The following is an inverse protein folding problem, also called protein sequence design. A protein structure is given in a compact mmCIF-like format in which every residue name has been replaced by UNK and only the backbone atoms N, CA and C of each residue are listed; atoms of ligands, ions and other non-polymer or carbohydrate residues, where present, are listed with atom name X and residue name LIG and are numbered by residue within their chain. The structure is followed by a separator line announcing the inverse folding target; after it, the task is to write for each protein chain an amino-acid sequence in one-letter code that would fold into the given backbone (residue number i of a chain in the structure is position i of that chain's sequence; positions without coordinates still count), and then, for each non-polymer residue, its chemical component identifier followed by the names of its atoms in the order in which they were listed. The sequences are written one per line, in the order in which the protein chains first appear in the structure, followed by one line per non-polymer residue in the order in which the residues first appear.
data_IF_825228931356
#
_entry.id   IF_825228931356
#
_cell.length_a   1.000
_cell.length_b   1.000
_cell.length_c   1.000
_cell.angle_alpha   90.00
_cell.angle_beta   90.00
_cell.angle_gamma   90.00
#
_symmetry.space_group_name_H-M   'P 1'
#
loop_
_entity.id
_entity.type
_entity.pdbx_description
1 polymer ?
#
# COMPACT_ATOMS: atom_id res chain seq x y z
N UNK A 1 -6.29 -11.57 0.97
CA UNK A 1 -7.66 -10.72 1.62
C UNK A 1 -6.54 -11.08 3.13
N UNK A 2 -5.72 -9.97 3.28
CA UNK A 2 -4.70 -10.61 4.26
C UNK A 2 -4.96 -9.60 5.90
N UNK A 3 -6.25 -10.62 6.65
CA UNK A 3 -6.96 -10.25 7.59
C UNK A 3 -5.55 -11.20 8.66
N UNK A 4 -5.25 -11.37 9.70
CA UNK A 4 -4.03 -12.15 10.54
C UNK A 4 -5.03 -13.70 10.40
N UNK A 5 -6.46 -13.51 10.52
CA UNK A 5 -7.51 -14.26 11.29
C UNK A 5 -7.35 -15.67 9.83
N UNK A 6 -7.61 -14.96 8.62
CA UNK A 6 -8.03 -15.27 7.53
C UNK A 6 -7.33 -16.06 6.75
N UNK A 7 -5.63 -15.46 7.46
CA UNK A 7 -4.44 -16.32 6.92
C UNK A 7 -4.40 -17.71 8.24
N UNK A 8 -4.57 -17.44 9.24
CA UNK A 8 -4.45 -18.46 10.07
C UNK A 8 -5.58 -19.43 9.89
N UNK A 9 -6.93 -19.18 9.03
CA UNK A 9 -7.79 -20.07 8.68
C UNK A 9 -7.00 -20.70 7.37
N UNK A 10 -6.20 -20.38 6.65
CA UNK A 10 -6.03 -20.43 5.29
C UNK A 10 -4.90 -21.35 5.47
N UNK A 11 -3.89 -21.17 6.32
CA UNK A 11 -2.77 -22.31 6.79
C UNK A 11 -3.58 -23.45 7.10
N UNK A 12 -4.20 -23.18 8.06
CA UNK A 12 -4.78 -24.37 9.15
C UNK A 12 -5.81 -25.29 8.09
N UNK A 13 -6.59 -24.84 6.88
CA UNK A 13 -7.07 -25.73 6.22
C UNK A 13 -6.35 -26.23 5.67
N UNK A 14 -5.49 -25.58 4.89
CA UNK A 14 -4.60 -26.05 3.66
C UNK A 14 -3.43 -26.72 4.21
N UNK A 15 -2.83 -27.20 5.39
CA UNK A 15 -1.77 -27.45 5.93
C UNK A 15 -1.39 -28.99 5.72
N UNK A 16 -2.31 -29.76 5.85
CA UNK A 16 -1.86 -31.44 5.12
C UNK A 16 -2.06 -31.27 3.45
N UNK A 17 -2.44 -30.55 2.66
CA UNK A 17 -1.71 -29.87 1.37
C UNK A 17 -0.30 -29.35 0.92
N UNK A 18 0.11 -28.75 2.00
CA UNK A 18 1.31 -27.95 2.06
C UNK A 18 2.29 -29.02 2.65
N UNK A 19 2.19 -29.83 3.86
CA UNK A 19 2.55 -30.95 4.08
C UNK A 19 2.79 -31.97 2.75
N UNK A 20 1.95 -32.44 1.99
CA UNK A 20 1.99 -33.17 1.11
C UNK A 20 2.75 -32.65 -0.19
N UNK A 21 3.00 -31.50 -0.24
CA UNK A 21 3.59 -30.87 -1.25
C UNK A 21 5.35 -30.66 -0.99
N UNK A 22 5.48 -31.20 0.22
CA UNK A 22 6.74 -31.32 0.55
C UNK A 22 7.38 -32.96 0.92
N UNK A 23 6.24 -34.06 0.27
CA UNK A 23 6.48 -35.30 0.31
C UNK A 23 7.39 -35.83 -1.01
N UNK A 24 8.32 -36.60 -0.45
CA UNK A 24 8.94 -37.40 -1.73
C UNK A 24 7.46 -38.15 -2.58
N UNK A 25 7.54 -38.26 -4.04
CA UNK A 25 6.90 -38.85 -4.44
C UNK A 25 6.48 -40.13 -4.33
N UNK A 26 6.83 -41.42 -3.80
CA UNK A 26 7.27 -42.08 -3.57
C UNK A 26 6.62 -42.74 -2.22
N UNK A 27 6.14 -41.87 -1.59
CA UNK A 27 5.77 -41.71 -0.28
C UNK A 27 4.28 -41.41 -0.29
N UNK A 28 3.42 -41.22 -1.53
CA UNK A 28 1.89 -40.87 -1.73
C UNK A 28 1.51 -41.96 -1.96
N UNK A 29 0.07 -42.03 -1.56
CA UNK A 29 -0.31 -43.27 -2.42
C UNK A 29 -1.56 -43.09 -3.48
N UNK A 30 -1.62 -44.01 -3.69
CA UNK A 30 -2.60 -44.49 -4.98
C UNK A 30 -3.50 -43.05 -5.47
N UNK A 31 -3.84 -42.52 -4.32
CA UNK A 31 -4.59 -41.34 -4.31
C UNK A 31 -4.05 -40.08 -4.02
N UNK A 32 -2.79 -40.18 -4.77
CA UNK A 32 -1.68 -38.85 -4.14
C UNK A 32 -2.20 -38.22 -2.92
N UNK A 33 -2.05 -39.05 -1.68
CA UNK A 33 -2.12 -38.28 -0.51
C UNK A 33 -1.39 -39.46 0.54
N UNK A 34 -0.78 -38.46 1.53
CA UNK A 34 -0.13 -39.41 2.51
C UNK A 34 -0.72 -40.04 2.96
N UNK A 35 -0.05 -41.22 3.42
CA UNK A 35 -0.31 -42.38 4.36
C UNK A 35 0.10 -42.54 5.74
N UNK A 36 -0.70 -42.81 6.47
CA UNK A 36 -0.12 -43.01 8.12
C UNK A 36 1.10 -43.56 8.37
N UNK A 37 2.03 -44.01 7.04
CA UNK A 37 3.51 -44.28 6.85
C UNK A 37 4.11 -43.30 6.63
N UNK A 38 4.02 -42.54 5.89
CA UNK A 38 4.68 -41.29 5.67
C UNK A 38 5.27 -40.24 6.42
N UNK A 39 6.44 -39.72 6.36
CA UNK A 39 7.66 -39.45 7.17
C UNK A 39 8.21 -37.94 5.97
N UNK A 40 8.05 -36.98 6.96
CA UNK A 40 8.44 -35.90 6.57
C UNK A 40 9.99 -35.88 6.21
N UNK A 41 11.14 -35.15 5.82
CA UNK A 41 12.32 -35.12 6.14
C UNK A 41 12.50 -34.14 6.89
N UNK A 42 13.94 -33.25 7.56
CA UNK A 42 14.34 -32.53 7.97
C UNK A 42 14.08 -31.47 7.41
N UNK A 43 14.82 -31.39 6.08
CA UNK A 43 14.87 -30.71 5.27
C UNK A 43 13.60 -30.12 4.61
N UNK A 44 12.21 -30.85 4.57
CA UNK A 44 11.33 -30.42 4.38
C UNK A 44 10.66 -29.61 4.91
N UNK A 45 11.34 -29.66 6.63
CA UNK A 45 10.91 -28.76 7.66
C UNK A 45 11.42 -27.47 7.61
N UNK A 46 12.95 -27.94 7.29
CA UNK A 46 14.01 -26.47 7.33
C UNK A 46 13.08 -25.49 5.79
N UNK A 47 12.48 -25.87 5.02
CA UNK A 47 12.14 -25.09 3.83
C UNK A 47 11.03 -24.77 4.28
N UNK A 48 9.79 -25.30 5.31
CA UNK A 48 8.97 -24.60 6.31
C UNK A 48 8.77 -24.03 6.97
N UNK A 49 10.13 -23.56 7.49
CA UNK A 49 10.94 -22.93 8.53
C UNK A 49 10.32 -21.24 8.09
N UNK A 50 10.30 -20.96 6.12
CA UNK A 50 10.22 -19.62 5.37
C UNK A 50 8.90 -19.31 5.92
N UNK A 51 7.85 -20.01 6.13
CA UNK A 51 6.20 -19.70 6.07
C UNK A 51 5.92 -19.92 7.24
N UNK A 52 6.56 -20.68 8.49
CA UNK A 52 6.04 -20.83 9.97
C UNK A 52 7.15 -20.82 10.99
N UNK A 53 7.42 -19.93 11.96
CA UNK A 53 8.00 -19.77 13.13
C UNK A 53 7.27 -19.61 14.62
N UNK A 54 8.09 -19.97 14.97
CA UNK A 54 7.47 -19.77 16.59
C UNK A 54 8.53 -19.82 17.61
N UNK A 55 7.80 -19.58 18.84
CA UNK A 55 8.74 -18.95 20.20
C UNK A 55 7.97 -20.12 21.06
N UNK A 56 9.21 -20.29 22.17
CA UNK A 56 8.80 -21.53 23.23
C UNK A 56 8.19 -21.05 24.35
N UNK A 57 7.14 -21.29 25.32
CA UNK A 57 6.65 -20.71 26.11
C UNK A 57 6.62 -19.49 26.48
N UNK A 58 5.86 -19.03 25.32
CA UNK A 58 5.42 -17.19 25.41
C UNK A 58 6.54 -16.74 25.49
N UNK A 59 7.77 -17.09 25.31
CA UNK A 59 8.92 -16.39 24.57
C UNK A 59 8.90 -14.83 24.19
N UNK A 60 9.46 -14.29 23.83
CA UNK A 60 9.26 -13.03 22.79
C UNK A 60 10.45 -13.24 21.39
N UNK A 61 11.24 -14.13 22.02
CA UNK A 61 12.59 -15.33 21.37
C UNK A 61 12.24 -15.74 20.40
N UNK A 62 11.64 -15.35 18.49
CA UNK A 62 11.15 -16.18 17.73
C UNK A 62 12.18 -17.11 17.03
N UNK A 63 12.08 -18.37 16.86
CA UNK A 63 12.92 -19.78 16.38
C UNK A 63 12.21 -20.06 15.06
N UNK A 64 13.17 -20.62 13.81
CA UNK A 64 12.77 -21.11 12.83
C UNK A 64 11.97 -22.96 13.34
N UNK A 65 11.14 -22.71 12.64
CA UNK A 65 10.24 -24.16 12.80
C UNK A 65 11.34 -25.50 13.08
N UNK A 66 11.77 -25.53 12.21
CA UNK A 66 13.14 -26.65 11.80
C UNK A 66 14.12 -26.68 13.27
N UNK A 67 14.16 -25.68 13.96
CA UNK A 67 15.22 -25.45 15.34
C UNK A 67 14.18 -26.23 16.58
N UNK A 68 13.06 -25.44 16.63
CA UNK A 68 11.93 -25.93 17.38
C UNK A 68 10.79 -27.47 17.30
N UNK A 69 11.39 -27.95 16.24
CA UNK A 69 10.64 -29.60 15.83
C UNK A 69 11.94 -30.01 16.57
N UNK A 70 13.21 -30.02 16.21
CA UNK A 70 13.65 -30.73 16.56
C UNK A 70 14.51 -29.86 18.33
N UNK A 71 13.92 -29.72 19.20
CA UNK A 71 13.77 -29.20 20.53
C UNK A 71 13.13 -30.75 21.26
N UNK A 72 14.25 -31.35 22.19
CA UNK A 72 13.43 -32.40 22.79
C UNK A 72 11.83 -32.33 23.31
N UNK A 73 11.61 -31.63 24.02
CA UNK A 73 10.19 -31.58 24.44
C UNK A 73 8.63 -31.89 23.41
N UNK A 74 9.52 -31.55 21.96
CA UNK A 74 8.54 -31.63 21.30
C UNK A 74 8.84 -33.19 20.59
N UNK A 75 9.49 -33.64 20.80
CA UNK A 75 9.84 -35.11 20.23
C UNK A 75 8.86 -36.10 19.91
N UNK A 76 8.17 -36.44 21.27
CA UNK A 76 6.64 -37.29 21.52
C UNK A 76 5.67 -36.60 20.81
N UNK A 77 5.26 -34.69 20.76
CA UNK A 77 4.09 -34.52 20.39
C UNK A 77 4.64 -34.47 18.58
N UNK A 78 5.04 -34.34 17.70
CA UNK A 78 6.08 -34.15 16.17
C UNK A 78 5.95 -35.64 15.54
N UNK A 79 6.68 -36.28 16.68
CA UNK A 79 6.50 -37.82 15.89
C UNK A 79 8.56 -37.91 15.62
N UNK A 80 9.19 -37.04 15.76
CA UNK A 80 10.42 -36.95 15.32
C UNK A 80 11.42 -38.46 16.25
N UNK A 81 11.78 -38.84 14.52
CA UNK A 81 12.75 -40.10 15.18
C UNK A 81 14.20 -39.78 14.98
N UNK A 82 14.83 -40.00 15.88
CA UNK A 82 16.87 -39.64 15.65
C UNK A 82 17.38 -40.71 14.70
N UNK A 83 16.66 -42.05 14.97
CA UNK A 83 17.42 -43.38 14.02
C UNK A 83 17.34 -42.62 12.52
N UNK A 84 16.33 -42.18 11.89
CA UNK A 84 15.49 -42.02 10.65
C UNK A 84 16.13 -40.13 10.52
N UNK A 85 15.81 -39.37 11.00
CA UNK A 85 16.09 -38.40 11.46
C UNK A 85 14.81 -37.35 10.42
N UNK A 86 13.67 -38.27 10.47
CA UNK A 86 12.54 -37.73 10.20
C UNK A 86 11.54 -38.02 11.16
N UNK A 87 10.38 -36.94 10.59
CA UNK A 87 8.88 -36.88 11.68
C UNK A 87 7.61 -37.60 11.32
N UNK A 88 7.20 -38.47 11.93
CA UNK A 88 5.93 -38.85 11.32
C UNK A 88 4.74 -38.22 10.72
N UNK A 89 4.38 -38.11 10.09
CA UNK A 89 3.74 -36.96 8.71
C UNK A 89 1.73 -36.60 9.93
N UNK A 90 1.66 -37.97 10.11
CA UNK A 90 0.37 -37.34 11.38
C UNK A 90 0.71 -36.75 12.44
N UNK A 91 1.54 -37.10 13.18
CA UNK A 91 1.88 -36.47 14.28
C UNK A 91 2.50 -34.77 14.17
N UNK A 92 3.71 -35.01 13.22
CA UNK A 92 3.45 -33.73 12.71
C UNK A 92 2.97 -32.79 12.69
N UNK A 93 1.82 -33.03 11.54
CA UNK A 93 0.27 -32.14 11.23
C UNK A 93 -0.69 -31.97 12.51
N UNK A 94 -0.79 -32.72 13.38
CA UNK A 94 -1.64 -32.78 14.76
C UNK A 94 -0.79 -31.49 15.93
N UNK A 95 1.06 -31.80 15.92
CA UNK A 95 1.35 -30.61 16.66
C UNK A 95 1.24 -29.35 16.09
N UNK A 96 1.40 -29.01 14.50
CA UNK A 96 1.48 -27.81 13.73
C UNK A 96 0.35 -27.54 14.01
N UNK A 97 -1.03 -27.69 13.90
CA UNK A 97 -2.49 -27.68 14.17
C UNK A 97 -2.37 -27.30 15.56
N UNK A 98 -1.75 -27.81 16.29
CA UNK A 98 -2.01 -27.57 17.72
C UNK A 98 -1.58 -26.34 18.21
N UNK A 99 -0.34 -25.56 17.48
CA UNK A 99 0.64 -24.45 17.69
C UNK A 99 0.28 -23.62 17.23
N UNK A 100 -0.30 -23.83 16.50
CA UNK A 100 -0.55 -22.52 15.21
C UNK A 100 -1.71 -21.59 15.65
N UNK A 101 -1.19 -19.70 15.86
CA UNK A 101 -2.01 -19.09 16.49
C UNK A 101 -1.83 -17.75 15.23
N UNK A 102 -2.62 -16.95 15.30
CA UNK A 102 -2.71 -15.61 14.73
C UNK A 102 -1.34 -14.90 14.87
N UNK A 103 -0.14 -14.58 13.91
CA UNK A 103 0.51 -13.97 14.15
C UNK A 103 0.51 -12.72 14.84
N UNK A 104 1.61 -12.45 16.28
CA UNK A 104 1.31 -11.85 17.41
C UNK A 104 2.03 -10.71 16.71
N UNK A 105 2.82 -10.69 15.73
CA UNK A 105 3.43 -9.13 15.28
C UNK A 105 1.91 -8.22 13.84
N UNK A 106 1.22 -9.31 13.79
CA UNK A 106 0.08 -9.21 12.34
C UNK A 106 -0.80 -8.13 12.88
N UNK A 107 -1.49 -7.61 12.18
CA UNK A 107 -2.49 -6.48 12.44
C UNK A 107 -3.58 -6.42 14.06
N UNK A 108 -3.47 -7.30 14.08
CA UNK A 108 -4.93 -7.96 15.10
C UNK A 108 -3.40 -7.59 16.28
N UNK A 109 -2.60 -7.61 16.03
CA UNK A 109 -1.35 -7.32 17.73
C UNK A 109 -0.96 -5.87 17.79
N UNK A 110 -1.06 -5.36 16.76
CA UNK A 110 -0.61 -3.95 16.13
C UNK A 110 -1.27 -2.92 16.65
N UNK A 111 -3.12 -3.51 16.06
CA UNK A 111 -4.03 -2.51 16.87
C UNK A 111 -4.45 -2.71 18.32
N UNK A 112 -4.31 -3.82 18.79
CA UNK A 112 -4.25 -3.85 20.24
C UNK A 112 -3.61 -3.71 21.39
N UNK A 113 -2.33 -3.54 21.01
CA UNK A 113 -0.84 -3.47 21.90
C UNK A 113 0.12 -2.47 20.98
N UNK A 114 -0.50 -2.34 19.64
CA UNK A 114 1.30 -0.85 19.41
C UNK A 114 0.68 0.18 19.86
N UNK A 115 1.78 1.00 19.26
CA UNK A 115 1.36 2.32 19.57
C UNK A 115 0.87 3.23 18.96
N UNK A 116 -0.21 4.01 19.75
CA UNK A 116 -1.12 4.67 18.88
C UNK A 116 -0.14 5.86 18.24
N UNK A 117 -0.24 6.50 17.17
CA UNK A 117 0.19 7.50 16.55
C UNK A 117 -0.74 7.98 16.62
N UNK A 118 -0.36 9.67 16.94
CA UNK A 118 -1.28 11.10 17.39
C UNK A 118 -1.11 11.66 15.85
N UNK A 119 -1.27 11.06 14.93
CA UNK A 119 -1.09 11.76 13.70
C UNK A 119 -2.97 12.35 13.39
N UNK A 120 -3.02 13.67 13.98
CA UNK A 120 -3.62 14.76 13.79
C UNK A 120 -3.48 16.02 13.05
N UNK A 121 -4.31 16.44 12.11
CA UNK A 121 -3.78 18.16 11.73
C UNK A 121 -5.58 18.56 12.73
N UNK A 122 -5.45 19.02 13.86
CA UNK A 122 -6.57 19.52 14.51
C UNK A 122 -7.48 20.63 13.80
N UNK A 123 -8.84 19.75 12.80
CA UNK A 123 -9.80 20.63 12.61
C UNK A 123 -10.53 20.91 13.87
N UNK A 124 -10.93 22.37 13.92
CA UNK A 124 -11.89 22.29 15.37
C UNK A 124 -13.37 21.76 14.94
N UNK A 125 -13.36 20.63 15.66
CA UNK A 125 -14.69 19.54 15.89
C UNK A 125 -14.36 18.32 16.24
N UNK A 126 -15.73 18.12 16.40
CA UNK A 126 -15.41 16.13 16.82
C UNK A 126 -15.43 15.16 15.91
N UNK A 127 -14.49 15.72 15.03
CA UNK A 127 -13.92 14.77 14.20
C UNK A 127 -13.11 13.10 14.53
N UNK A 128 -14.13 12.52 14.38
CA UNK A 128 -12.93 11.15 14.84
C UNK A 128 -11.61 11.01 14.70
N UNK A 129 -11.02 11.29 15.75
CA UNK A 129 -9.77 10.90 15.77
C UNK A 129 -8.96 9.27 14.67
N UNK A 130 -8.13 9.46 13.14
CA UNK A 130 -7.78 8.67 12.67
C UNK A 130 -7.17 7.59 13.52
N UNK A 131 -7.44 6.09 13.42
CA UNK A 131 -7.21 5.12 14.29
C UNK A 131 -5.39 4.87 13.70
N UNK A 132 -4.52 5.07 13.64
CA UNK A 132 -3.17 4.92 13.58
C UNK A 132 -2.40 4.28 14.53
N UNK A 133 -1.64 3.18 14.20
CA UNK A 133 -0.88 2.49 15.00
C UNK A 133 0.11 2.02 14.17
N UNK A 134 1.25 2.01 14.90
CA UNK A 134 2.85 0.97 14.62
C UNK A 134 3.05 -0.02 15.49
N UNK A 135 3.58 -1.05 14.80
CA UNK A 135 4.29 -2.11 15.90
C UNK A 135 5.50 -1.60 16.43
N UNK A 136 5.27 -2.33 17.60
CA UNK A 136 6.13 -1.89 19.04
C UNK A 136 7.07 -2.70 18.58
N UNK A 137 8.22 -2.22 18.36
CA UNK A 137 9.58 -2.37 17.73
C UNK A 137 10.08 -3.37 18.39
N UNK A 138 9.91 -4.89 18.41
CA UNK A 138 10.62 -5.75 19.35
C UNK A 138 11.01 -6.76 18.09
N UNK A 139 12.76 -6.63 18.24
CA UNK A 139 13.69 -7.66 17.94
C UNK A 139 13.99 -8.07 16.44
N UNK A 140 15.12 -8.49 15.85
CA UNK A 140 15.71 -7.02 15.23
C UNK A 140 15.79 -6.91 13.15
N UNK A 141 14.75 -8.17 13.01
CA UNK A 141 14.65 -8.17 11.67
C UNK A 141 13.44 -7.92 10.75
N UNK A 142 12.61 -7.74 11.61
CA UNK A 142 11.12 -7.34 10.90
C UNK A 142 10.72 -5.42 10.86
N UNK A 143 10.51 -5.71 9.18
CA UNK A 143 10.60 -4.17 9.05
C UNK A 143 9.52 -3.63 9.56
N UNK A 144 9.25 -2.36 10.31
CA UNK A 144 7.97 -1.55 11.06
C UNK A 144 6.69 -1.78 10.36
N UNK A 145 5.60 -2.27 11.07
CA UNK A 145 4.38 -1.92 10.58
C UNK A 145 3.76 -1.00 10.83
N UNK A 146 2.56 0.41 9.33
CA UNK A 146 2.24 1.04 10.33
C UNK A 146 0.83 0.79 9.59
N UNK A 147 -0.49 0.75 10.63
CA UNK A 147 -1.72 0.69 10.08
C UNK A 147 -2.36 2.01 9.96
N UNK A 148 -2.75 2.57 8.82
CA UNK A 148 -4.06 3.72 9.43
C UNK A 148 -5.44 3.10 8.65
N UNK A 149 -6.28 3.32 9.34
CA UNK A 149 -7.33 2.41 9.68
C UNK A 149 -9.07 3.78 10.03
N UNK A 150 -9.59 3.74 9.65
CA UNK A 150 -10.62 4.11 9.33
C UNK A 150 -10.66 6.11 9.34
N UNK A 151 -9.97 6.23 8.84
CA UNK A 151 -9.81 7.43 8.08
C UNK A 151 -10.36 8.43 7.42
N UNK A 152 -11.32 9.02 7.89
CA UNK A 152 -12.76 9.83 7.42
C UNK A 152 -12.83 11.39 7.32
N UNK A 153 -13.12 12.11 5.98
CA UNK A 153 -13.16 13.63 5.47
C UNK A 153 -11.99 13.81 5.80
N UNK A 154 -10.54 13.75 6.15
CA UNK A 154 -9.14 14.08 6.42
C UNK A 154 -8.37 14.47 5.58
N UNK A 155 -7.07 15.53 5.99
CA UNK A 155 -6.12 15.52 5.19
C UNK A 155 -5.14 15.03 6.22
N UNK A 156 -4.27 13.72 5.44
CA UNK A 156 -3.36 13.81 6.64
C UNK A 156 -1.51 13.52 5.98
N UNK A 157 -0.39 14.05 6.09
CA UNK A 157 0.44 14.26 6.12
C UNK A 157 1.42 13.93 6.63
N UNK A 158 2.54 13.39 5.92
CA UNK A 158 3.41 12.74 7.11
C UNK A 158 4.48 12.33 6.43
N UNK A 159 5.83 12.84 6.70
CA UNK A 159 7.18 12.51 6.92
C UNK A 159 7.74 12.44 7.96
N UNK A 160 8.42 10.98 7.98
CA UNK A 160 8.75 10.40 9.11
C UNK A 160 9.66 9.15 9.05
N UNK A 161 11.26 9.09 10.13
CA UNK A 161 11.54 8.24 10.29
C UNK A 161 10.82 6.74 10.81
N UNK A 162 9.46 6.88 11.36
CA UNK A 162 8.29 6.09 11.40
C UNK A 162 8.14 5.02 10.53
N UNK A 163 7.91 5.92 9.35
CA UNK A 163 7.15 5.62 7.81
C UNK A 163 8.40 4.76 6.94
N UNK A 164 9.83 5.10 7.17
CA UNK A 164 11.31 4.57 6.46
C UNK A 164 11.32 3.21 6.96
N UNK A 165 11.34 2.65 5.62
CA UNK A 165 11.20 1.00 5.35
C UNK A 165 9.97 0.56 5.81
N UNK A 166 9.20 0.87 5.92
CA UNK A 166 7.71 0.48 6.91
C UNK A 166 6.85 -0.45 5.58
N UNK A 167 6.26 -1.47 6.71
CA UNK A 167 4.93 -1.37 5.85
C UNK A 167 3.93 -1.08 6.28
N UNK A 168 3.23 -0.58 5.38
CA UNK A 168 1.85 0.30 5.40
C UNK A 168 0.76 -0.27 4.84
N UNK A 169 -0.17 -0.37 5.64
CA UNK A 169 -1.76 -0.79 5.81
C UNK A 169 -2.26 0.42 5.75
N UNK A 170 -2.96 0.66 5.00
CA UNK A 170 -4.35 2.04 4.81
C UNK A 170 -5.51 0.99 4.37
N UNK A 171 -6.32 1.22 5.63
CA UNK A 171 -7.81 0.05 5.66
C UNK A 171 -8.69 1.44 6.33
N UNK A 172 -10.29 0.91 5.23
CA UNK A 172 -11.64 1.38 5.36
C UNK A 172 -11.50 2.86 5.65
N UNK A 173 -10.40 3.76 4.38
CA UNK A 173 -10.30 5.04 4.74
C UNK A 173 -11.29 5.90 3.68
N UNK A 174 -12.24 6.64 4.05
CA UNK A 174 -12.96 7.14 3.11
C UNK A 174 -13.28 9.00 2.73
N UNK A 175 -13.47 9.35 1.61
CA UNK A 175 -13.51 10.42 1.44
C UNK A 175 -12.10 11.23 2.00
N UNK A 176 -10.73 10.69 1.81
CA UNK A 176 -9.62 11.26 2.33
C UNK A 176 -8.18 11.85 1.34
N UNK A 177 -7.30 12.31 1.66
CA UNK A 177 -6.40 12.77 1.89
C UNK A 177 -5.05 12.40 2.06
N UNK A 178 -4.42 11.21 1.85
CA UNK A 178 -3.21 11.01 2.65
C UNK A 178 -2.01 10.88 1.26
N UNK A 179 -0.78 11.34 2.49
CA UNK A 179 0.09 11.66 1.77
C UNK A 179 1.40 11.23 2.92
N UNK A 180 1.88 10.23 2.23
CA UNK A 180 3.29 9.21 3.26
C UNK A 180 4.66 9.66 2.51
N UNK A 181 5.04 10.67 2.29
CA UNK A 181 6.52 11.27 1.72
C UNK A 181 7.37 10.48 2.44
N UNK A 182 7.80 9.24 2.27
CA UNK A 182 8.81 8.67 2.92
C UNK A 182 8.87 7.24 2.10
N UNK A 183 10.46 6.76 2.29
CA UNK A 183 10.43 5.63 1.58
C UNK A 183 9.93 4.69 2.12
N UNK A 184 8.94 3.50 1.29
CA UNK A 184 8.22 2.77 2.30
C UNK A 184 9.30 1.47 1.80
N UNK A 185 8.82 0.22 2.72
CA UNK A 185 8.99 -1.07 2.61
C UNK A 185 7.83 -1.84 0.81
N UNK A 186 6.32 -1.51 2.26
CA UNK A 186 5.44 -2.01 1.03
C UNK A 186 4.08 -1.23 1.56
N UNK A 187 2.90 -1.17 0.47
CA UNK A 187 2.12 -0.32 1.35
C UNK A 187 0.72 -1.29 0.48
N UNK A 188 0.00 -1.43 1.37
CA UNK A 188 -1.30 -2.26 1.29
C UNK A 188 -2.80 -1.19 1.64
N UNK A 189 -3.57 -1.23 0.67
CA UNK A 189 -4.71 -0.28 0.41
C UNK A 189 -5.71 -0.93 0.11
N UNK A 190 -6.74 -1.26 1.46
CA UNK A 190 -7.93 -2.28 1.27
C UNK A 190 -9.42 -1.22 1.57
N UNK A 191 -10.32 -1.62 1.24
CA UNK A 191 -11.50 -1.02 1.53
C UNK A 191 -11.66 0.16 1.98
N UNK A 192 -10.98 1.36 1.06
CA UNK A 192 -11.19 2.86 0.76
C UNK A 192 -12.19 2.97 -0.23
N UNK A 193 -12.50 3.93 -0.49
CA UNK A 193 -13.32 5.21 -1.09
C UNK A 193 -13.49 6.38 -1.19
N UNK A 194 -13.25 6.86 -2.68
CA UNK A 194 -13.01 8.18 -3.09
C UNK A 194 -12.28 9.19 -1.88
N UNK A 195 -10.86 8.23 -2.21
CA UNK A 195 -9.92 8.91 -1.57
C UNK A 195 -8.66 9.00 -2.39
N UNK A 196 -7.89 9.71 -1.95
CA UNK A 196 -6.68 9.92 -2.57
C UNK A 196 -5.29 9.43 -2.01
N UNK A 197 -4.44 8.59 -2.54
CA UNK A 197 -3.25 8.22 -1.69
C UNK A 197 -1.89 8.83 -2.60
N UNK A 198 -0.96 9.80 -1.87
CA UNK A 198 0.10 9.96 -2.33
C UNK A 198 1.11 9.54 -1.64
N UNK A 199 2.14 8.45 -2.35
CA UNK A 199 3.26 7.85 -1.52
C UNK A 199 4.40 8.19 -1.64
N UNK A 200 5.11 8.09 -1.15
CA UNK A 200 6.68 7.77 -1.31
C UNK A 200 7.26 6.70 -2.16
N UNK A 201 8.45 6.67 -2.72
CA UNK A 201 8.82 5.79 -3.31
C UNK A 201 8.56 4.19 -1.90
N UNK A 202 8.23 3.19 -3.39
CA UNK A 202 8.13 1.68 -2.50
C UNK A 202 8.80 0.60 -2.95
N UNK A 203 9.57 0.18 -2.15
CA UNK A 203 10.43 -0.62 -2.49
C UNK A 203 10.33 -1.98 -2.94
N UNK A 204 9.03 -2.53 -2.70
CA UNK A 204 8.67 -4.34 -2.95
C UNK A 204 7.04 -3.92 -3.87
N UNK A 205 6.16 -3.93 -3.21
CA UNK A 205 4.79 -3.71 -3.78
C UNK A 205 4.43 -2.98 -2.93
N UNK A 206 2.79 -2.28 -3.79
CA UNK A 206 1.60 -1.51 -3.39
C UNK A 206 0.42 -2.18 -4.11
N UNK A 207 -0.18 -2.88 -3.34
CA UNK A 207 -1.59 -3.48 -3.27
C UNK A 207 -2.78 -3.19 -3.03
N UNK A 208 -3.70 -2.91 -4.29
CA UNK A 208 -5.25 -2.48 -3.90
C UNK A 208 -5.75 -3.32 -3.67
N UNK A 209 -6.67 -3.48 -3.23
CA UNK A 209 -7.94 -4.11 -3.14
C UNK A 209 -9.41 -3.51 -2.28
N UNK A 210 -10.57 -4.41 -3.17
CA UNK A 210 -11.70 -4.09 -2.63
C UNK A 210 -11.77 -2.53 -2.47
N UNK A 211 -11.46 -1.54 -3.39
CA UNK A 211 -11.47 -0.15 -3.42
C UNK A 211 -12.52 0.40 -4.46
N UNK A 212 -12.80 1.52 -4.18
CA UNK A 212 -13.86 2.40 -4.90
C UNK A 212 -13.68 3.72 -5.22
N UNK A 213 -13.32 4.17 -6.74
CA UNK A 213 -13.23 5.80 -6.45
C UNK A 213 -12.03 6.05 -5.86
N UNK A 214 -10.89 5.50 -6.41
CA UNK A 214 -9.32 5.83 -5.44
C UNK A 214 -8.45 6.00 -6.71
N UNK A 215 -7.33 7.11 -5.66
CA UNK A 215 -6.57 7.48 -6.75
C UNK A 215 -5.35 7.34 -6.09
N UNK A 216 -4.41 6.80 -6.99
CA UNK A 216 -2.60 6.29 -6.20
C UNK A 216 -1.90 7.18 -6.99
N UNK A 217 -0.77 7.52 -6.28
CA UNK A 217 0.15 8.33 -6.95
C UNK A 217 1.58 7.96 -5.95
N UNK A 218 2.45 6.99 -6.91
CA UNK A 218 3.51 6.73 -5.98
C UNK A 218 4.40 5.73 -7.29
N UNK A 219 5.55 5.92 -6.77
CA UNK A 219 6.83 5.16 -7.63
C UNK A 219 6.90 3.96 -6.63
N UNK A 220 7.24 2.64 -7.60
CA UNK A 220 7.01 1.56 -6.93
C UNK A 220 7.86 0.26 -7.77
N UNK A 221 8.21 -0.86 -7.28
CA UNK A 221 8.76 -1.97 -7.68
C UNK A 221 7.58 -2.95 -8.23
N UNK A 222 6.47 -2.94 -7.99
CA UNK A 222 5.39 -3.65 -8.35
C UNK A 222 4.05 -3.20 -7.96
N UNK A 223 3.14 -3.06 -8.77
CA UNK A 223 1.90 -2.83 -8.84
C UNK A 223 0.74 -4.08 -8.70
N UNK A 224 -0.26 -4.64 -7.72
CA UNK A 224 -1.27 -5.26 -8.04
C UNK A 224 -2.16 -4.82 -7.80
N UNK A 225 -3.78 -4.87 -8.59
CA UNK A 225 -4.85 -4.84 -8.32
C UNK A 225 -5.63 -5.57 -8.11
N UNK A 226 -7.11 -5.72 -7.37
CA UNK A 226 -8.00 -6.89 -7.07
C UNK A 226 -9.06 -6.42 -6.88
N UNK A 227 -10.18 -6.49 -7.00
CA UNK A 227 -11.75 -6.01 -6.41
C UNK A 227 -11.94 -4.50 -6.98
N UNK A 228 -11.31 -4.08 -7.87
CA UNK A 228 -11.43 -2.58 -7.85
C UNK A 228 -12.50 -2.07 -8.77
N UNK A 229 -13.00 -0.71 -8.82
CA UNK A 229 -13.81 0.01 -9.31
C UNK A 229 -14.05 1.46 -9.18
N UNK A 230 -13.81 1.85 -11.16
CA UNK A 230 -13.12 3.46 -10.97
C UNK A 230 -11.51 3.58 -10.48
N UNK A 231 -11.10 3.13 -10.34
CA UNK A 231 -9.63 3.97 -9.80
C UNK A 231 -8.59 4.26 -10.75
N UNK A 232 -7.85 5.20 -10.32
CA UNK A 232 -6.79 5.71 -11.03
C UNK A 232 -5.63 5.61 -10.48
N UNK A 233 -4.66 5.18 -11.48
CA UNK A 233 -3.31 4.87 -10.57
C UNK A 233 -1.97 5.70 -11.43
N UNK A 234 -1.75 6.22 -11.11
CA UNK A 234 -0.21 7.20 -11.68
C UNK A 234 0.95 6.93 -11.05
N UNK A 235 1.99 6.04 -11.96
CA UNK A 235 2.75 5.05 -11.05
C UNK A 235 3.91 5.17 -12.29
N UNK A 236 4.89 5.46 -11.35
CA UNK A 236 6.63 4.76 -11.88
C UNK A 236 6.74 3.53 -11.73
N UNK A 237 7.07 2.17 -12.45
CA UNK A 237 7.76 1.15 -12.19
C UNK A 237 8.42 -0.31 -13.06
N UNK A 238 9.32 -0.57 -12.43
CA UNK A 238 9.90 -1.54 -13.62
C UNK A 238 9.53 -2.77 -14.02
N UNK A 239 8.35 -2.95 -13.48
CA UNK A 239 7.64 -4.50 -13.66
C UNK A 239 6.04 -3.91 -13.80
N UNK A 240 5.25 -4.79 -14.83
CA UNK A 240 4.37 -4.61 -15.43
C UNK A 240 2.69 -4.50 -14.21
N UNK A 241 1.96 -3.60 -13.74
CA UNK A 241 1.31 -3.93 -13.11
C UNK A 241 0.55 -4.85 -13.47
N UNK A 242 -0.23 -5.86 -12.36
CA UNK A 242 -0.91 -6.92 -12.28
C UNK A 242 -2.01 -6.80 -11.94
N UNK A 243 -3.52 -6.57 -12.66
CA UNK A 243 -4.73 -6.64 -12.62
C UNK A 243 -5.00 -8.59 -12.86
N UNK A 244 -5.67 -8.49 -11.30
CA UNK A 244 -6.17 -9.78 -10.85
C UNK A 244 -8.10 -9.63 -10.94
N UNK A 245 -8.56 -10.64 -10.34
CA UNK A 245 -9.82 -10.65 -10.30
C UNK A 245 -10.66 -9.44 -10.17
N UNK A 246 -11.83 -9.06 -10.85
CA UNK A 246 -13.04 -8.30 -10.36
C UNK A 246 -12.96 -6.85 -10.19
N UNK A 247 -12.08 -6.24 -11.20
CA UNK A 247 -11.43 -4.78 -11.41
C UNK A 247 -12.45 -4.77 -12.21
N UNK A 248 -13.00 -3.27 -12.06
CA UNK A 248 -14.01 -2.66 -13.32
C UNK A 248 -13.46 -0.79 -13.14
N UNK A 249 -13.07 -0.11 -15.01
CA UNK A 249 -13.03 0.90 -15.00
C UNK A 249 -11.69 1.29 -14.46
N UNK A 250 -10.18 0.50 -14.34
CA UNK A 250 -9.25 0.82 -14.40
C UNK A 250 -8.21 1.60 -14.84
N UNK A 251 -7.79 3.26 -14.03
CA UNK A 251 -7.08 3.84 -15.42
C UNK A 251 -5.89 4.22 -14.88
N UNK A 252 -5.04 3.60 -16.12
CA UNK A 252 -3.05 3.97 -16.10
C UNK A 252 -2.54 5.04 -16.25
N UNK A 253 -2.01 6.01 -16.05
CA UNK A 253 -1.33 7.05 -16.25
C UNK A 253 0.07 6.85 -15.54
N UNK A 254 1.62 7.98 -16.40
CA UNK A 254 2.57 7.72 -15.83
C UNK A 254 2.68 8.78 -14.69
N UNK A 255 3.38 8.44 -14.02
CA UNK A 255 3.69 9.51 -12.76
C UNK A 255 3.78 10.62 -12.85
N UNK A 256 3.25 11.72 -12.24
CA UNK A 256 2.91 13.37 -12.35
C UNK A 256 3.16 14.09 -11.25
N UNK A 257 3.95 13.88 -10.37
CA UNK A 257 4.18 15.06 -9.01
C UNK A 257 5.62 14.75 -8.96
N UNK A 258 6.17 15.72 -7.57
CA UNK A 258 7.41 15.35 -7.30
C UNK A 258 7.01 16.08 -5.80
N UNK A 259 8.16 15.71 -4.66
CA UNK A 259 8.72 16.53 -3.25
C UNK A 259 9.59 16.35 -3.45
N UNK A 260 10.24 17.68 -2.49
CA UNK A 260 11.67 17.73 -2.73
C UNK A 260 12.51 16.59 -2.50
N UNK A 261 12.52 15.80 -1.62
CA UNK A 261 13.31 14.80 -1.03
C UNK A 261 12.90 13.18 -2.14
N UNK A 262 12.46 13.67 -3.31
CA UNK A 262 11.81 12.39 -4.36
C UNK A 262 12.51 11.13 -4.47
N UNK A 263 14.04 12.12 -5.24
CA UNK A 263 15.05 11.30 -5.76
C UNK A 263 15.97 10.47 -5.12
N UNK A 264 16.25 11.32 -4.12
CA UNK A 264 17.09 10.58 -2.38
C UNK A 264 15.95 9.57 -2.60
N UNK A 265 14.73 9.70 -1.73
CA UNK A 265 13.80 8.56 -1.48
C UNK A 265 13.79 7.49 -2.77
N UNK A 266 14.06 7.50 -4.10
CA UNK A 266 14.24 6.85 -5.01
C UNK A 266 15.73 5.60 -4.88
N UNK A 267 16.22 6.38 -4.89
CA UNK A 267 17.50 6.22 -4.71
C UNK A 267 17.89 4.54 -2.96
N UNK A 268 17.21 5.43 -2.29
CA UNK A 268 16.91 4.66 -1.05
C UNK A 268 16.66 3.32 -1.00
N UNK A 269 15.75 3.08 -2.30
CA UNK A 269 14.67 2.03 -2.01
C UNK A 269 15.29 1.26 -3.46
N UNK A 270 16.29 1.72 -4.56
CA UNK A 270 16.96 1.29 -5.53
C UNK A 270 16.12 1.16 -6.65
N UNK A 271 14.61 2.19 -6.64
CA UNK A 271 14.24 2.75 -7.81
C UNK A 271 14.57 3.61 -8.58
N UNK A 272 14.77 3.57 -9.84
CA UNK A 272 15.32 4.32 -11.30
C UNK A 272 13.76 4.81 -11.94
N UNK A 273 14.53 5.65 -12.70
CA UNK A 273 13.23 6.00 -13.72
C UNK A 273 12.98 5.18 -15.11
N UNK A 274 13.82 4.44 -14.96
CA UNK A 274 13.57 3.84 -16.23
C UNK A 274 14.33 2.04 -16.11
N UNK A 275 14.02 1.12 -16.21
CA UNK A 275 12.61 1.13 -17.21
C UNK A 275 11.29 1.43 -16.61
N UNK A 276 10.38 1.71 -17.66
CA UNK A 276 9.22 2.26 -16.76
C UNK A 276 7.98 1.18 -17.57
N UNK A 277 7.10 0.79 -17.07
CA UNK A 277 5.90 -0.27 -17.61
C UNK A 277 4.99 0.19 -17.22
N UNK A 278 4.72 1.43 -16.67
CA UNK A 278 2.76 1.93 -16.12
C UNK A 278 2.11 1.50 -17.22
N UNK A 279 2.23 1.82 -18.77
CA UNK A 279 1.37 2.09 -19.54
C UNK A 279 1.25 0.36 -20.07
N UNK A 280 1.70 -0.85 -19.61
CA UNK A 280 1.37 -2.03 -19.96
C UNK A 280 1.00 -2.68 -18.79
N UNK A 281 0.08 -3.01 -18.47
CA UNK A 281 -0.33 -3.76 -17.25
C UNK A 281 -0.98 -5.31 -17.80
N UNK A 282 -1.05 -6.20 -17.08
CA UNK A 282 -0.77 -7.95 -17.36
C UNK A 282 -2.37 -8.13 -16.41
N UNK A 283 -3.21 -8.77 -17.47
CA UNK A 283 -4.14 -9.22 -17.00
C UNK A 283 -3.91 -10.44 -16.29
N UNK A 284 -3.87 -10.88 -14.92
CA UNK A 284 -3.92 -12.28 -14.36
C UNK A 284 -5.14 -13.54 -13.88
N UNK A 285 -6.18 -13.00 -14.97
CA UNK A 285 -7.39 -13.88 -14.93
C UNK A 285 -7.97 -15.08 -16.09
N UNK A 286 -7.98 -15.92 -15.88
CA UNK A 286 -8.52 -17.38 -16.82
C UNK A 286 -9.98 -16.88 -16.50
N UNK A 287 -10.55 -15.96 -17.38
CA UNK A 287 -12.44 -16.64 -17.82
C UNK A 287 -12.49 -15.35 -18.39
N UNK A 288 -13.34 -15.56 -19.61
CA UNK A 288 -13.48 -14.62 -20.55
C UNK A 288 -14.23 -13.50 -20.57
N UNK A 289 -13.30 -12.11 -20.99
CA UNK A 289 -14.70 -10.89 -21.01
C UNK A 289 -13.47 -9.45 -20.64
N UNK A 290 -12.29 -9.70 -21.86
CA UNK A 290 -11.23 -8.42 -20.96
C UNK A 290 -11.43 -7.43 -21.99
N UNK A 291 -12.58 -7.04 -22.40
CA UNK A 291 -12.86 -5.42 -22.90
C UNK A 291 -13.69 -4.45 -21.89
N UNK A 292 -12.26 -3.72 -21.53
CA UNK A 292 -12.53 -2.64 -20.67
C UNK A 292 -12.24 -2.54 -18.98
N UNK A 293 -12.06 -3.77 -18.89
CA UNK A 293 -11.23 -3.71 -17.03
C UNK A 293 -10.44 -2.31 -16.93
N UNK A 294 -9.07 -2.15 -18.23
CA UNK A 294 -8.73 -0.76 -17.67
C UNK A 294 -8.81 -0.32 -19.19
N UNK A 295 -8.28 1.25 -18.79
CA UNK A 295 -7.41 1.77 -19.84
C UNK A 295 -6.42 2.62 -19.58
N UNK A 296 -5.56 3.40 -19.97
CA UNK A 296 -4.90 4.63 -20.23
C UNK A 296 -5.38 5.66 -20.36
N UNK A 297 -5.20 6.54 -19.18
CA UNK A 297 -5.80 8.24 -18.71
C UNK A 297 -5.88 9.03 -20.47
N UNK A 298 -6.67 9.34 -20.87
CA UNK A 298 -6.57 10.53 -21.72
C UNK A 298 -5.56 11.58 -21.37
N UNK A 299 -4.90 11.86 -22.20
CA UNK A 299 -3.73 12.92 -22.28
C UNK A 299 -5.17 14.48 -22.00
N UNK A 300 -6.02 14.20 -22.89
CA UNK A 300 -7.08 15.10 -22.34
C UNK A 300 -7.43 15.74 -21.17
N UNK A 301 -7.28 14.42 -20.10
CA UNK A 301 -7.90 14.19 -18.43
C UNK A 301 -6.71 14.38 -17.71
N UNK A 302 -5.35 14.60 -18.10
CA UNK A 302 -4.15 14.41 -17.04
C UNK A 302 -3.93 15.96 -16.95
N UNK A 303 -3.85 15.82 -15.25
CA UNK A 303 -3.26 17.02 -15.19
C UNK A 303 -2.43 16.89 -13.98
N UNK A 304 -1.20 17.80 -14.01
CA UNK A 304 -0.08 18.05 -12.87
C UNK A 304 -0.31 18.21 -11.83
N UNK A 305 0.10 17.27 -10.33
CA UNK A 305 -0.53 17.18 -8.75
C UNK A 305 0.84 17.76 -8.15
N UNK A 306 0.14 18.81 -7.69
CA UNK A 306 1.23 19.46 -6.38
C UNK A 306 1.09 19.26 -4.83
N UNK A 307 2.40 18.88 -4.41
CA UNK A 307 2.47 19.03 -3.09
C UNK A 307 1.89 19.80 -2.35
N UNK A 308 1.31 19.74 -1.78
CA UNK A 308 1.00 21.53 -1.23
C UNK A 308 1.53 21.60 0.10
N UNK A 309 2.82 21.17 0.48
CA UNK A 309 3.34 20.75 1.58
C UNK A 309 5.12 21.65 1.70
N UNK A 310 5.44 22.24 2.22
CA UNK A 310 6.65 22.67 2.28
C UNK A 310 7.44 21.50 2.81
N UNK A 311 8.66 21.48 2.04
CA UNK A 311 9.74 20.24 2.37
C UNK A 311 10.88 20.74 2.13
N UNK A 312 12.58 20.72 2.34
CA UNK A 312 13.86 20.18 2.20
C UNK A 312 14.28 19.43 1.24
N UNK A 313 15.03 19.81 -0.34
CA UNK A 313 15.51 18.81 -1.17
C UNK A 313 15.54 19.35 -2.44
N UNK A 314 15.95 18.65 -3.07
CA UNK A 314 16.63 19.53 -4.58
C UNK A 314 15.96 19.09 -5.53
N UNK A 315 15.30 17.76 -5.41
CA UNK A 315 14.51 17.67 -6.60
C UNK A 315 12.91 18.64 -7.05
N UNK A 316 12.66 19.14 -8.39
CA UNK A 316 12.24 19.91 -8.63
C UNK A 316 10.75 19.93 -9.73
N UNK A 317 11.62 18.65 -10.49
CA UNK A 317 10.64 18.29 -11.39
C UNK A 317 10.66 16.45 -11.60
N UNK A 318 9.49 16.11 -12.01
CA UNK A 318 8.73 14.76 -12.21
C UNK A 318 10.31 14.22 -12.72
N UNK A 319 10.84 12.80 -11.58
CA UNK A 319 11.59 12.04 -12.51
C UNK A 319 11.00 11.46 -13.68
N UNK A 320 12.63 11.13 -13.91
CA UNK A 320 11.88 10.54 -15.54
C UNK A 320 11.15 11.06 -16.70
N UNK A 321 10.70 12.56 -16.21
CA UNK A 321 10.07 13.20 -17.04
C UNK A 321 8.46 12.38 -17.45
N UNK A 322 7.61 13.12 -18.56
CA UNK A 322 5.92 12.65 -18.86
C UNK A 322 6.53 12.24 -20.56
N UNK A 323 5.71 11.07 -20.72
CA UNK A 323 5.62 10.79 -21.87
C UNK A 323 5.12 11.77 -22.92
N UNK A 324 5.62 11.72 -24.31
CA UNK A 324 5.41 13.32 -25.20
C UNK A 324 3.64 13.21 -25.38
N UNK A 325 3.15 12.68 -25.53
CA UNK A 325 1.60 12.75 -25.67
C UNK A 325 1.19 13.84 -24.41
N UNK A 326 1.22 13.25 -22.97
CA UNK A 326 0.70 13.67 -21.57
C UNK A 326 1.61 14.95 -21.62
N UNK A 327 3.15 15.26 -21.91
CA UNK A 327 3.76 16.57 -22.19
C UNK A 327 3.09 17.69 -23.30
N UNK A 328 2.86 16.80 -24.10
CA UNK A 328 2.40 17.66 -25.11
C UNK A 328 0.97 18.60 -24.71
N UNK A 329 -0.41 17.93 -24.39
CA UNK A 329 -1.39 17.90 -24.02
C UNK A 329 -1.19 19.16 -22.72
N UNK A 330 -0.16 18.96 -21.65
CA UNK A 330 0.21 19.94 -20.45
C UNK A 330 0.44 21.09 -21.17
N UNK A 331 1.73 21.60 -21.99
CA UNK A 331 1.76 22.41 -22.81
C UNK A 331 1.08 23.36 -23.35
N UNK A 332 0.16 22.42 -24.14
CA UNK A 332 -1.42 22.95 -24.73
C UNK A 332 -2.36 23.82 -23.64
N UNK A 333 -2.56 23.17 -22.69
CA UNK A 333 -3.42 23.93 -21.74
C UNK A 333 -2.46 25.37 -21.06
N UNK A 334 -1.11 25.36 -20.90
CA UNK A 334 -0.40 26.42 -20.33
C UNK A 334 -0.53 27.11 -21.43
N UNK A 335 -0.46 27.04 -22.83
CA UNK A 335 -0.80 27.70 -23.98
C UNK A 335 -1.97 28.63 -23.68
N UNK A 336 -2.86 27.79 -23.34
CA UNK A 336 -3.85 28.27 -23.59
C UNK A 336 -4.80 29.26 -22.42
N UNK A 337 -3.84 29.05 -21.18
CA UNK A 337 -4.15 29.91 -20.02
C UNK A 337 -3.34 30.96 -20.18
N UNK A 338 -1.70 30.84 -20.73
CA UNK A 338 -1.08 32.35 -20.96
C UNK A 338 -1.64 33.05 -21.92
N UNK A 339 -2.24 32.67 -23.64
CA UNK A 339 -2.98 33.33 -24.07
C UNK A 339 -4.52 33.85 -23.35
N UNK A 340 -5.05 33.41 -22.62
CA UNK A 340 -6.32 33.73 -21.61
C UNK A 340 -5.51 35.11 -20.85
N UNK A 341 -4.27 34.67 -20.17
CA UNK A 341 -4.08 35.58 -19.22
C UNK A 341 -3.47 37.42 -20.68
N UNK A 342 -2.75 37.31 -21.36
CA UNK A 342 -2.94 38.32 -22.74
C UNK A 342 -3.88 38.80 -22.69
N UNK A 343 -4.48 37.98 -23.03
CA UNK A 343 -6.92 38.68 -23.34
C UNK A 343 -6.92 39.53 -22.06
N UNK A 344 -7.17 39.19 -20.86
CA UNK A 344 -7.48 40.19 -19.97
C UNK A 344 -6.55 40.84 -19.85
N UNK A 345 -5.18 41.51 -19.78
CA UNK A 345 -3.92 42.08 -19.84
C UNK A 345 -4.62 43.13 -21.05
N UNK A 346 -4.79 43.04 -22.15
CA UNK A 346 -4.79 43.33 -23.36
C UNK A 346 -6.68 44.25 -23.45
N UNK A 347 -7.33 43.52 -22.50
CA UNK A 347 -8.53 43.51 -22.49
C UNK A 347 -8.93 45.60 -22.14
N UNK A 348 -7.95 45.70 -21.52
CA UNK A 348 -8.04 47.38 -20.92
C UNK A 348 -8.66 47.75 -20.12
N UNK A 349 -9.25 46.19 -19.24
CA UNK A 349 -10.66 46.94 -18.15
C UNK A 349 -10.31 47.74 -17.23
N UNK A 350 -11.69 48.91 -16.99
CA UNK A 350 -11.48 49.79 -15.99
C UNK A 350 -11.56 49.07 -14.66
N UNK A 351 -11.08 49.76 -13.66
CA UNK A 351 -10.98 49.18 -11.89
C UNK A 351 -12.47 48.60 -11.41
N UNK A 352 -13.21 49.00 -12.28
CA UNK A 352 -15.03 48.10 -12.03
C UNK A 352 -15.16 47.03 -12.43
N UNK A 353 -14.54 46.65 -13.84
CA UNK A 353 -14.68 45.95 -14.62
C UNK A 353 -13.94 44.59 -14.38
N UNK A 354 -12.68 45.04 -14.10
CA UNK A 354 -11.96 43.85 -13.50
C UNK A 354 -11.93 43.68 -12.02
N UNK A 355 -12.64 44.19 -11.16
CA UNK A 355 -13.11 43.67 -9.54
C UNK A 355 -14.53 42.60 -10.08
N UNK A 356 -15.57 43.14 -11.24
CA UNK A 356 -16.56 42.14 -11.81
C UNK A 356 -15.99 40.93 -12.11
N UNK A 357 -15.03 41.40 -13.15
CA UNK A 357 -14.30 40.11 -13.56
C UNK A 357 -13.91 39.38 -12.78
N UNK A 358 -13.25 39.62 -11.53
CA UNK A 358 -12.86 38.79 -10.18
C UNK A 358 -13.79 37.90 -9.61
N UNK A 359 -14.87 39.31 -8.95
CA UNK A 359 -15.60 37.90 -8.63
C UNK A 359 -16.82 37.41 -9.33
N UNK A 360 -16.71 36.91 -10.95
CA UNK A 360 -16.82 36.13 -11.49
C UNK A 360 -15.74 34.94 -11.35
N UNK A 361 -14.95 35.06 -11.74
CA UNK A 361 -13.82 34.00 -11.67
C UNK A 361 -13.53 33.75 -10.54
N UNK A 362 -13.94 34.31 -9.27
CA UNK A 362 -13.58 33.52 -8.17
C UNK A 362 -14.94 32.53 -7.61
N UNK A 363 -16.24 33.30 -8.18
CA UNK A 363 -17.79 32.62 -8.38
C UNK A 363 -17.69 30.92 -9.01
N UNK A 364 -16.97 31.19 -9.87
CA UNK A 364 -16.97 30.20 -10.94
C UNK A 364 -15.79 28.91 -10.51
N UNK A 365 -14.41 29.49 -9.92
CA UNK A 365 -13.89 28.46 -9.08
C UNK A 365 -14.56 28.00 -8.23
N UNK A 366 -15.13 28.49 -6.86
CA UNK A 366 -16.16 28.07 -5.84
C UNK A 366 -16.76 27.28 -6.41
N UNK A 367 -17.48 27.32 -7.64
CA UNK A 367 -18.68 26.18 -8.04
C UNK A 367 -17.50 25.34 -8.36
N UNK A 368 -16.94 25.05 -9.16
CA UNK A 368 -15.73 24.21 -9.38
C UNK A 368 -14.93 23.25 -8.22
N UNK A 369 -14.89 23.97 -7.24
CA UNK A 369 -14.21 23.24 -6.28
C UNK A 369 -15.12 22.28 -5.46
N UNK A 370 -16.41 22.69 -5.74
CA UNK A 370 -17.38 22.09 -4.37
C UNK A 370 -17.93 21.05 -5.51
N UNK A 371 -17.82 20.98 -6.97
CA UNK A 371 -18.23 19.83 -8.19
C UNK A 371 -16.80 18.76 -8.08
N UNK A 372 -15.89 19.46 -8.10
CA UNK A 372 -14.99 18.38 -8.20
C UNK A 372 -14.35 17.77 -6.67
N UNK A 373 -15.22 18.14 -5.24
CA UNK A 373 -14.72 18.17 -4.03
C UNK A 373 -13.11 18.46 -3.54
N UNK A 374 -12.99 18.86 -4.16
CA UNK A 374 -11.22 19.67 -4.21
C UNK A 374 -11.33 21.17 -3.32
N UNK A 375 -12.67 21.05 -2.72
CA UNK A 375 -12.56 22.20 -1.83
C UNK A 375 -12.76 21.81 0.26
N UNK A 376 -12.79 20.14 0.00
CA UNK A 376 -12.27 19.54 1.07
C UNK A 376 -10.91 19.68 1.11
N UNK A 377 -10.15 19.34 0.31
CA UNK A 377 -9.06 19.20 0.56
C UNK A 377 -8.01 20.69 0.88
N UNK A 378 -8.57 21.64 0.40
CA UNK A 378 -8.31 23.09 0.65
C UNK A 378 -8.54 23.19 2.25
N UNK A 379 -10.10 22.78 2.66
CA UNK A 379 -10.28 23.82 3.66
C UNK A 379 -9.77 23.12 5.46
N UNK A 380 -9.03 21.65 4.45
CA UNK A 380 -8.00 20.71 5.39
C UNK A 380 -6.99 20.89 5.40
N UNK A 381 -6.19 21.95 4.32
CA UNK A 381 -4.95 22.52 4.45
C UNK A 381 -4.66 24.01 5.03
N UNK A 382 -6.01 24.88 5.20
CA UNK A 382 -5.58 25.90 6.16
C UNK A 382 -4.94 25.75 7.17
N UNK A 383 -4.07 26.28 7.53
CA UNK A 383 -3.36 25.89 9.06
C UNK A 383 -4.16 26.69 10.05
N UNK A 384 -4.62 26.09 10.82
CA UNK A 384 -5.08 26.66 12.17
C UNK A 384 -4.59 28.58 12.39
N UNK A 385 -4.85 29.14 12.86
CA UNK A 385 -4.62 30.43 12.71
C UNK A 385 -3.42 30.60 14.29
N UNK A 386 -2.23 31.48 13.73
CA UNK A 386 -1.69 31.43 14.90
C UNK A 386 -1.80 31.73 16.31
N UNK A 387 -2.10 30.34 16.62
CA UNK A 387 -2.47 30.45 18.42
C UNK A 387 -2.09 29.23 19.00
N UNK A 388 -1.71 28.21 18.40
CA UNK A 388 -1.96 26.77 19.35
C UNK A 388 -0.61 26.30 18.71
N UNK A 389 0.52 26.63 19.29
CA UNK A 389 1.72 26.16 19.88
C UNK A 389 1.67 24.74 20.21
N UNK A 390 1.69 23.92 19.69
CA UNK A 390 1.75 22.23 20.58
C UNK A 390 2.97 21.71 19.85
N UNK A 391 3.95 21.61 21.42
CA UNK A 391 5.18 21.12 21.34
C UNK A 391 5.34 19.32 20.64
N UNK A 392 6.33 19.65 20.00
CA UNK A 392 6.90 18.01 20.45
C UNK A 392 7.23 17.03 20.76
N UNK A 393 6.58 15.75 20.43
CA UNK A 393 6.53 14.71 21.89
C UNK A 393 6.47 13.43 20.69
#
# INVERSE_FOLDING_TARGET
NWNDQDHLAFVLTHLSDMLELLLEPEQLGASSHATHSSVVSHEAISALSFLIEGAVNGSRTVHPLHELALWQPCHGKNGYSKISKTFSFPKLESWLRSCLTTNPFGMTACLKSGKKLAWAQQVEGTTRRAKIACNTRVVPEVSPMVIMSQVYKQTLAKSSDTLVGAHVRIHRCNESFIYLLSPLRSVTVEKCRNSTFVLGPVEASVHVHSCDNVRVITVCHSLSLSSTTSCTFYILTPTQPLILAGNQAASFAPFHTHYPMLEDHMAQVGLATLPNHWDSPLLVCKEGGDAGVFCLLPPSDFYTFVIPFEMEGDTTETPGGLPHAYQKALSQREQKVQIWQKMVKEACLTKEQRKQFQMLVESKFYEWLIQTGNRQQLDSLVPPAVGSKQAAG
#
